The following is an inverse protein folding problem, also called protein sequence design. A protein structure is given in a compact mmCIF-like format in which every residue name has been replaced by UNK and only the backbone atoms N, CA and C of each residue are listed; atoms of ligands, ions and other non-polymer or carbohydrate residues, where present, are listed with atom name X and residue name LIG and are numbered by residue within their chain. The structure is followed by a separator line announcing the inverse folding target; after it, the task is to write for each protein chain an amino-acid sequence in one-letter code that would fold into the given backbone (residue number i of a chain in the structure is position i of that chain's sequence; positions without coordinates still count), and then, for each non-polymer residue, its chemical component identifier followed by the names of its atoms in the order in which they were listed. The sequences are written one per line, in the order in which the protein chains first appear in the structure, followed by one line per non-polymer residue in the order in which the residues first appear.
data_IF_975619652365
#
_entry.id   IF_975619652365
#
_cell.length_a   1.000
_cell.length_b   1.000
_cell.length_c   1.000
_cell.angle_alpha   90.00
_cell.angle_beta   90.00
_cell.angle_gamma   90.00
#
_symmetry.space_group_name_H-M   'P 1'
#
loop_
_entity.id
_entity.type
_entity.pdbx_description
1 polymer ?
#
# COMPACT_ATOMS: atom_id res chain seq x y z
N UNK A 1 -17.44 -5.57 -10.80
CA UNK A 1 -16.39 -5.57 -9.90
C UNK A 1 -15.47 -4.64 -9.42
N UNK A 2 -15.63 -4.42 -8.58
CA UNK A 2 -14.42 -3.38 -8.15
C UNK A 2 -13.02 -3.78 -7.37
N UNK A 3 -11.56 -2.82 -7.91
CA UNK A 3 -10.48 -2.78 -7.20
C UNK A 3 -10.42 -2.73 -6.09
N UNK A 4 -9.86 -3.40 -4.87
CA UNK A 4 -9.69 -3.33 -3.56
C UNK A 4 -8.12 -2.99 -3.62
N UNK A 5 -7.72 -1.77 -3.24
CA UNK A 5 -6.56 -1.15 -2.83
C UNK A 5 -5.85 -1.60 -1.62
N UNK A 6 -5.50 -2.25 -0.93
CA UNK A 6 -5.45 -2.96 0.35
C UNK A 6 -3.32 -2.14 0.58
N UNK A 7 -3.93 -1.30 1.03
CA UNK A 7 -2.60 0.00 1.66
C UNK A 7 -2.10 -0.56 2.83
N UNK A 8 -1.00 -1.28 3.18
CA UNK A 8 0.16 -1.77 4.25
C UNK A 8 1.51 -1.98 4.48
N UNK A 9 1.82 -2.08 6.15
CA UNK A 9 3.39 -2.20 6.17
C UNK A 9 3.82 -3.58 5.60
N UNK A 10 2.99 -4.69 5.69
CA UNK A 10 3.22 -5.86 5.30
C UNK A 10 4.29 -6.29 5.83
N UNK A 11 4.98 -6.00 7.35
CA UNK A 11 6.46 -6.34 7.78
C UNK A 11 5.98 -7.47 9.23
N UNK A 12 6.28 -8.22 8.97
CA UNK A 12 6.07 -9.17 8.31
C UNK A 12 4.73 -9.35 7.46
N UNK A 13 4.16 -10.12 6.65
CA UNK A 13 2.68 -10.61 5.94
C UNK A 13 2.36 -12.02 7.06
N UNK A 14 1.29 -11.30 7.87
CA UNK A 14 0.20 -11.94 9.05
C UNK A 14 -0.87 -12.77 8.27
N UNK A 15 -1.30 -13.55 9.42
CA UNK A 15 -2.23 -14.42 9.09
C UNK A 15 -3.05 -13.17 9.02
N UNK A 16 -3.49 -12.25 9.77
CA UNK A 16 -4.52 -10.77 9.89
C UNK A 16 -4.60 -9.87 8.18
N UNK A 17 -3.42 -10.02 7.54
CA UNK A 17 -3.28 -9.64 6.58
C UNK A 17 -3.85 -10.67 5.82
N UNK A 18 -3.63 -12.22 5.67
CA UNK A 18 -4.20 -12.85 4.82
C UNK A 18 -5.78 -13.29 4.96
N UNK A 19 -6.37 -12.78 6.03
CA UNK A 19 -7.53 -12.68 6.60
C UNK A 19 -7.94 -11.98 5.44
N UNK A 20 -7.86 -10.52 5.70
CA UNK A 20 -8.00 -9.51 5.04
C UNK A 20 -7.87 -9.49 3.34
N UNK A 21 -7.09 -9.85 2.44
CA UNK A 21 -6.85 -10.42 1.57
C UNK A 21 -8.08 -11.27 0.95
N UNK A 22 -8.22 -12.16 1.30
CA UNK A 22 -8.90 -13.23 1.70
C UNK A 22 -10.27 -12.53 1.46
N UNK A 23 -11.16 -12.08 2.41
CA UNK A 23 -12.10 -11.32 2.26
C UNK A 23 -12.38 -10.73 1.16
N UNK A 24 -11.39 -9.31 0.95
CA UNK A 24 -11.49 -8.89 -0.14
C UNK A 24 -11.45 -9.36 -2.01
N UNK A 25 -10.96 -10.49 -1.45
CA UNK A 25 -10.78 -10.94 -2.82
C UNK A 25 -12.30 -11.67 -3.64
N UNK A 26 -13.07 -11.94 -2.09
CA UNK A 26 -15.07 -12.16 -2.53
C UNK A 26 -15.46 -11.86 -3.68
N UNK A 27 -14.99 -10.49 -3.81
CA UNK A 27 -16.38 -9.72 -4.63
C UNK A 27 -15.14 -8.56 -5.49
N UNK A 28 -14.11 -8.49 -5.21
CA UNK A 28 -12.94 -7.86 -5.81
C UNK A 28 -12.05 -7.97 -6.52
N UNK A 29 -11.64 -7.47 -7.70
CA UNK A 29 -9.62 -7.69 -7.85
C UNK A 29 -8.94 -6.93 -7.20
N UNK A 30 -8.00 -7.78 -6.04
CA UNK A 30 -7.19 -7.20 -4.96
C UNK A 30 -6.21 -6.49 -5.46
N UNK A 31 -5.07 -5.45 -5.17
CA UNK A 31 -4.41 -4.81 -5.40
C UNK A 31 -3.45 -4.44 -4.25
N UNK A 32 -2.77 -5.22 -3.86
CA UNK A 32 -1.69 -5.17 -2.63
C UNK A 32 -0.51 -4.29 -2.92
N UNK A 33 -0.50 -3.46 -2.67
CA UNK A 33 0.19 -2.28 -2.46
C UNK A 33 1.41 -2.28 -0.84
N UNK A 34 1.80 -3.01 -0.66
CA UNK A 34 3.37 -2.80 0.47
C UNK A 34 3.69 -1.61 0.55
N UNK A 35 3.92 -0.76 1.84
CA UNK A 35 4.54 0.37 1.54
C UNK A 35 5.81 0.79 1.51
N UNK A 36 6.59 1.59 1.12
CA UNK A 36 8.38 1.67 0.97
C UNK A 36 8.41 2.83 1.12
N UNK A 37 9.56 3.02 2.02
CA UNK A 37 10.34 4.39 1.82
C UNK A 37 11.16 4.59 1.05
N UNK A 38 11.67 5.16 0.21
CA UNK A 38 12.70 4.79 -0.66
C UNK A 38 13.65 7.08 0.12
N UNK A 39 14.90 6.80 0.26
CA UNK A 39 15.60 7.68 0.14
C UNK A 39 16.72 7.94 -0.99
N UNK A 40 16.40 8.25 -2.13
CA UNK A 40 16.74 8.39 -3.73
C UNK A 40 16.17 7.14 -4.14
N UNK A 41 17.57 6.12 -4.41
CA UNK A 41 16.63 4.69 -4.76
C UNK A 41 17.19 3.68 -4.16
N UNK A 42 17.23 4.07 -2.86
CA UNK A 42 17.37 3.06 -1.76
C UNK A 42 16.26 2.75 -0.80
N UNK A 43 15.72 1.69 -0.67
CA UNK A 43 14.62 1.41 0.36
C UNK A 43 14.95 1.42 1.91
N UNK A 44 14.45 2.39 2.56
CA UNK A 44 14.97 2.72 3.90
C UNK A 44 14.33 1.20 4.85
N UNK A 45 15.27 0.63 5.41
CA UNK A 45 14.69 -0.64 6.25
C UNK A 45 15.09 -0.10 7.80
N UNK A 46 14.52 -0.64 8.94
CA UNK A 46 14.78 -0.41 10.09
C UNK A 46 14.46 -1.25 10.33
N UNK A 47 15.00 -1.67 11.88
CA UNK A 47 14.77 -2.67 12.92
C UNK A 47 13.58 -3.58 13.18
N UNK A 48 12.45 -2.74 13.32
CA UNK A 48 10.67 -2.40 13.25
C UNK A 48 10.51 -2.78 11.62
N UNK A 49 11.33 -2.25 10.45
CA UNK A 49 10.77 -2.76 9.53
C UNK A 49 11.59 -3.29 8.41
N UNK A 50 12.38 -4.34 8.66
CA UNK A 50 13.47 -5.37 8.31
C UNK A 50 13.10 -5.56 6.43
N UNK A 51 11.98 -6.01 6.85
CA UNK A 51 12.28 -6.51 4.83
C UNK A 51 11.70 -5.39 4.08
N UNK A 52 12.32 -5.52 2.89
CA UNK A 52 12.65 -4.61 1.60
C UNK A 52 11.23 -5.10 0.96
N UNK A 53 10.84 -4.33 0.03
CA UNK A 53 9.70 -4.53 -0.92
C UNK A 53 9.83 -6.04 -1.63
N UNK A 54 10.90 -6.27 -1.86
CA UNK A 54 10.91 -7.63 -2.74
C UNK A 54 11.05 -9.38 -1.75
N UNK A 55 11.31 -8.85 -0.67
CA UNK A 55 11.07 -9.92 0.20
C UNK A 55 9.69 -9.72 0.79
N UNK A 56 8.97 -8.53 1.29
CA UNK A 56 7.42 -9.04 1.31
C UNK A 56 6.75 -9.07 0.36
N UNK A 57 6.77 -8.77 -0.67
CA UNK A 57 6.55 -9.07 -2.33
C UNK A 57 6.36 -10.49 -2.31
N UNK A 58 7.69 -11.68 -1.74
CA UNK A 58 7.75 -13.08 -2.29
C UNK A 58 6.58 -13.73 -1.05
N UNK A 59 6.69 -12.98 -0.21
CA UNK A 59 5.98 -13.35 0.80
C UNK A 59 4.33 -13.22 0.91
N UNK A 60 3.77 -12.39 0.28
CA UNK A 60 2.38 -12.03 -0.76
C UNK A 60 2.15 -13.45 -1.53
N UNK A 61 3.27 -13.39 -2.84
CA UNK A 61 3.09 -14.55 -3.75
C UNK A 61 3.10 -15.76 -3.13
N UNK A 62 3.86 -15.69 -2.22
CA UNK A 62 4.15 -17.36 -1.52
C UNK A 62 2.92 -17.75 -0.92
N UNK A 63 1.84 -16.77 -0.20
CA UNK A 63 0.79 -17.27 0.16
C UNK A 63 -0.35 -17.11 -0.89
N UNK A 64 -0.43 -16.45 -1.79
CA UNK A 64 -1.63 -15.97 -2.97
C UNK A 64 -1.16 -16.26 -4.35
N UNK A 65 0.09 -16.69 -4.73
CA UNK A 65 0.38 -16.69 -6.42
C UNK A 65 0.22 -15.52 -6.97
N UNK A 66 -0.78 -15.79 -8.18
CA UNK A 66 -1.14 -14.95 -9.42
C UNK A 66 -2.20 -14.21 -8.58
N UNK A 67 -2.70 -15.12 -7.41
CA UNK A 67 -4.69 -14.42 -7.14
C UNK A 67 -4.61 -12.73 -7.03
N UNK A 68 -3.65 -11.82 -6.36
CA UNK A 68 -3.47 -10.57 -6.16
C UNK A 68 -2.74 -9.68 -7.24
N UNK A 69 -2.37 -8.58 -7.35
CA UNK A 69 -1.91 -8.11 -7.98
C UNK A 69 -1.10 -7.26 -6.81
N UNK A 70 0.11 -7.61 -7.02
CA UNK A 70 1.23 -6.52 -5.92
C UNK A 70 1.75 -5.21 -6.83
N UNK A 71 1.64 -4.12 -5.87
CA UNK A 71 2.51 -2.80 -6.94
C UNK A 71 3.36 -2.31 -5.81
N UNK A 72 4.36 -1.48 -6.78
CA UNK A 72 5.22 -0.40 -5.91
C UNK A 72 4.66 1.07 -5.34
N UNK A 73 3.21 1.13 -5.87
CA UNK A 73 3.00 2.41 -5.90
C UNK A 73 2.89 3.46 -4.78
N UNK A 74 2.92 2.41 -3.91
CA UNK A 74 2.42 3.03 -2.21
C UNK A 74 4.00 3.49 -1.42
N UNK A 75 4.28 4.18 -2.63
CA UNK A 75 5.67 4.83 -2.52
C UNK A 75 5.96 6.12 -2.03
N UNK A 76 6.74 6.69 -0.88
CA UNK A 76 7.24 7.68 -0.40
C UNK A 76 8.43 7.82 -0.50
N UNK A 77 9.03 9.49 -0.88
CA UNK A 77 10.47 9.64 -0.79
C UNK A 77 10.42 10.39 -0.44
N UNK A 78 12.06 10.42 -0.16
CA UNK A 78 12.54 11.41 1.15
C UNK A 78 12.48 12.97 0.33
N UNK A 79 12.42 13.55 1.56
CA UNK A 79 12.24 13.76 2.90
C UNK A 79 10.67 13.42 3.42
N UNK A 80 10.28 12.59 3.96
CA UNK A 80 8.96 12.31 4.14
C UNK A 80 7.80 12.94 5.31
N UNK A 81 8.79 13.63 6.05
CA UNK A 81 7.74 14.93 6.54
C UNK A 81 6.79 15.63 5.58
N UNK A 82 6.69 15.73 4.06
CA UNK A 82 6.36 16.50 3.02
C UNK A 82 4.55 15.24 3.05
N UNK A 83 4.28 14.75 3.43
CA UNK A 83 3.43 13.45 3.39
C UNK A 83 2.56 13.79 4.67
N UNK A 84 2.86 14.35 5.93
CA UNK A 84 2.58 14.26 7.08
C UNK A 84 1.14 15.35 6.92
N UNK A 85 -0.28 14.97 7.86
CA UNK A 85 -0.89 15.95 7.47
C UNK A 85 -0.88 16.87 8.94
N UNK A 86 -1.10 18.14 8.93
CA UNK A 86 -2.52 18.66 8.37
C UNK A 86 -1.99 19.35 6.63
N UNK A 87 -1.18 18.78 6.05
CA UNK A 87 -0.86 19.66 5.61
C UNK A 87 -1.09 18.79 3.59
N UNK A 88 -2.17 19.93 2.64
CA UNK A 88 -2.94 19.22 1.81
C UNK A 88 -1.53 19.72 0.80
N UNK A 89 -0.87 18.90 0.68
CA UNK A 89 1.12 19.34 0.18
C UNK A 89 0.90 18.42 -1.54
N UNK A 90 1.48 19.54 -2.64
CA UNK A 90 1.03 18.99 -3.46
C UNK A 90 1.63 17.67 -3.79
N UNK A 91 2.79 17.29 -2.55
CA UNK A 91 3.27 15.35 -2.16
C UNK A 91 2.11 14.52 -2.12
N UNK A 92 1.48 14.97 -1.17
CA UNK A 92 0.14 14.11 -0.89
C UNK A 92 -0.44 13.85 -1.98
N UNK A 93 -1.34 14.90 -2.99
CA UNK A 93 -1.73 14.46 -4.20
C UNK A 93 -0.99 13.64 -5.05
N UNK A 94 0.78 14.29 -5.50
CA UNK A 94 1.27 13.37 -6.31
C UNK A 94 1.28 11.49 -5.63
N UNK A 95 1.36 11.21 -4.29
CA UNK A 95 1.35 10.24 -3.81
C UNK A 95 0.02 9.83 -3.86
N UNK A 96 -1.70 10.40 -3.86
CA UNK A 96 -2.57 9.75 -4.17
C UNK A 96 -2.61 9.57 -5.91
N UNK A 97 -1.81 10.07 -7.00
CA UNK A 97 -1.62 10.12 -7.65
C UNK A 97 -0.99 8.70 -8.54
N UNK A 98 0.08 8.67 -7.68
CA UNK A 98 1.04 7.78 -7.95
C UNK A 98 0.28 6.16 -7.46
N UNK A 99 -0.45 6.38 -5.78
CA UNK A 99 -1.22 4.85 -5.83
C UNK A 99 -2.56 4.69 -7.07
N UNK A 100 -2.70 5.42 -7.91
CA UNK A 100 -4.14 5.38 -8.49
C UNK A 100 -3.63 5.06 -10.30
N UNK A 101 -2.04 5.26 -10.25
CA UNK A 101 -1.31 4.37 -11.30
C UNK A 101 -1.50 3.45 -11.97
N UNK A 102 -2.58 3.09 -12.97
CA UNK A 102 -2.96 1.66 -13.45
C UNK A 102 -4.08 1.22 -12.95
N UNK A 103 -4.84 1.92 -11.96
CA UNK A 103 -6.18 1.49 -11.18
C UNK A 103 -7.45 2.24 -12.34
N UNK A 104 -8.14 1.19 -12.50
CA UNK A 104 -9.26 1.73 -13.90
C UNK A 104 -10.25 2.45 -12.75
N UNK A 105 -11.42 2.75 -13.34
CA UNK A 105 -13.01 3.22 -12.57
C UNK A 105 -13.25 2.34 -11.74
N UNK A 106 -13.55 2.65 -10.61
CA UNK A 106 -14.10 1.99 -9.41
C UNK A 106 -13.40 1.08 -8.64
N UNK A 107 -12.63 2.25 -7.85
CA UNK A 107 -11.80 1.15 -6.82
C UNK A 107 -12.35 1.93 -5.31
N UNK A 108 -11.66 1.19 -4.32
CA UNK A 108 -11.98 1.67 -2.94
C UNK A 108 -10.56 1.33 -2.06
N UNK A 109 -10.07 1.53 -0.90
CA UNK A 109 -8.70 1.80 -0.56
C UNK A 109 -9.08 1.13 0.91
N UNK A 110 -9.06 0.12 1.46
CA UNK A 110 -8.55 0.00 2.48
C UNK A 110 -7.43 -0.47 3.22
N UNK A 111 -7.42 0.62 4.11
CA UNK A 111 -5.64 0.71 4.99
C UNK A 111 -5.99 0.38 6.62
N UNK A 112 -5.37 -0.51 7.42
CA UNK A 112 -5.51 -0.44 8.29
C UNK A 112 -5.27 0.79 9.00
N UNK A 113 -4.44 1.40 8.65
CA UNK A 113 -4.29 2.98 10.06
C UNK A 113 -5.41 3.88 9.57
N UNK A 114 -6.06 3.78 10.57
CA UNK A 114 -7.13 4.81 10.88
C UNK A 114 -6.90 5.94 10.62
N UNK A 115 -5.89 6.78 10.66
CA UNK A 115 -5.64 8.05 9.84
C UNK A 115 -5.38 7.94 8.75
N UNK A 116 -4.87 7.43 7.85
CA UNK A 116 -4.87 7.02 6.79
C UNK A 116 -6.27 6.86 5.70
N UNK A 117 -7.07 6.07 6.61
CA UNK A 117 -8.46 5.88 5.97
C UNK A 117 -9.07 7.19 6.33
N UNK A 118 -9.08 7.91 6.89
CA UNK A 118 -9.88 9.01 7.73
C UNK A 118 -8.96 10.27 6.14
N UNK A 119 -8.15 10.28 6.10
CA UNK A 119 -7.32 11.36 5.22
C UNK A 119 -7.75 10.88 3.56
N UNK A 120 -7.78 9.05 3.26
CA UNK A 120 -8.42 9.28 2.04
C UNK A 120 -10.02 9.01 0.86
N UNK A 121 -10.54 9.52 2.68
CA UNK A 121 -11.66 9.91 2.67
C UNK A 121 -12.16 11.14 2.49
N UNK A 122 -11.48 12.50 3.13
CA UNK A 122 -11.64 13.96 3.25
C UNK A 122 -10.81 14.59 2.20
N UNK A 123 -10.68 13.37 0.91
CA UNK A 123 -9.71 14.24 -0.63
C UNK A 123 -10.70 13.62 -1.85
#
# INVERSE_FOLDING_TARGET
MTIAIYLAHLNPVTNAHVEIIEELKKENKVVVMPVRFLNEEKEVNSKSFPFDFEIRKKMIESVFGDSVLISPNYTFYAPFKKYLPPLISPKSWSLRKQILQGIENGYFTYTGDKAEGLMLKLY
#
